data_IF_033132518766
#
_entry.id   IF_033132518766
#
_cell.length_a   1.000
_cell.length_b   1.000
_cell.length_c   1.000
_cell.angle_alpha   90.00
_cell.angle_beta   90.00
_cell.angle_gamma   90.00
#
_symmetry.space_group_name_H-M   'P 1'
#
loop_
_entity.id
_entity.type
_entity.pdbx_description
1 polymer ?
#
# COMPACT_ATOMS: atom_id res chain seq x y z
N UNK A 1 53.16 51.16 -44.74
CA UNK A 1 51.93 51.31 -44.61
C UNK A 1 50.89 49.89 -45.32
N UNK A 2 51.05 49.19 -46.71
CA UNK A 2 50.50 48.48 -46.89
C UNK A 2 50.42 47.47 -46.06
N UNK A 3 51.31 46.89 -45.33
CA UNK A 3 51.46 45.85 -44.57
C UNK A 3 50.37 45.59 -43.04
N UNK A 4 49.92 46.22 -42.95
CA UNK A 4 49.60 46.56 -41.67
C UNK A 4 48.27 46.49 -41.69
N UNK A 5 47.45 46.45 -43.13
CA UNK A 5 46.03 46.26 -43.41
C UNK A 5 45.83 44.62 -44.10
N UNK A 6 47.02 43.90 -44.51
CA UNK A 6 46.90 42.89 -44.74
C UNK A 6 46.57 41.58 -43.33
N UNK A 7 47.43 42.03 -42.29
CA UNK A 7 47.56 41.64 -40.91
C UNK A 7 46.13 41.75 -40.45
N UNK A 8 45.41 43.00 -40.74
CA UNK A 8 43.52 43.02 -39.80
C UNK A 8 42.92 42.06 -40.71
N UNK A 9 42.92 42.18 -41.96
CA UNK A 9 41.84 40.75 -42.75
C UNK A 9 42.23 39.87 -42.45
N UNK A 10 43.37 39.43 -42.39
CA UNK A 10 43.37 37.93 -42.06
C UNK A 10 43.17 37.64 -40.48
N UNK A 11 43.39 38.27 -39.60
CA UNK A 11 42.74 38.00 -38.26
C UNK A 11 41.07 38.24 -37.67
N UNK A 12 40.62 38.86 -39.04
CA UNK A 12 39.23 38.50 -39.41
C UNK A 12 38.51 37.28 -39.40
N UNK A 13 39.19 37.35 -40.33
CA UNK A 13 39.04 36.18 -41.24
C UNK A 13 38.63 35.08 -39.97
N UNK A 14 40.55 34.56 -39.65
CA UNK A 14 40.26 33.56 -38.66
C UNK A 14 39.48 33.58 -37.21
N UNK A 15 39.24 34.79 -36.93
CA UNK A 15 38.34 35.14 -35.58
C UNK A 15 36.73 34.32 -36.08
N UNK A 16 36.24 34.94 -37.75
CA UNK A 16 35.20 34.67 -38.18
C UNK A 16 35.33 32.71 -38.42
N UNK A 17 36.00 31.99 -38.03
CA UNK A 17 36.28 30.45 -38.28
C UNK A 17 35.99 30.08 -37.21
N UNK A 18 36.58 30.20 -36.09
CA UNK A 18 36.45 30.06 -34.57
C UNK A 18 35.17 30.08 -33.94
N UNK A 19 34.31 31.29 -34.79
CA UNK A 19 32.73 31.16 -34.58
C UNK A 19 31.98 30.01 -35.11
N UNK A 20 32.14 29.59 -36.49
CA UNK A 20 32.01 28.58 -37.13
C UNK A 20 32.32 26.80 -36.59
N UNK A 21 33.48 26.67 -35.72
CA UNK A 21 33.16 25.45 -35.18
C UNK A 21 32.35 25.24 -34.24
N UNK A 22 31.03 24.09 -34.75
CA UNK A 22 30.44 23.48 -34.03
C UNK A 22 30.46 24.21 -32.64
N UNK A 23 30.31 24.76 -31.52
CA UNK A 23 30.09 24.49 -30.16
C UNK A 23 29.32 22.83 -30.03
N UNK A 24 30.28 22.08 -29.79
CA UNK A 24 29.46 21.12 -29.22
C UNK A 24 29.35 21.80 -27.83
N UNK A 25 28.43 22.23 -28.06
CA UNK A 25 27.47 22.68 -26.58
C UNK A 25 27.24 21.27 -26.07
N UNK A 26 27.66 21.04 -25.17
CA UNK A 26 27.04 19.57 -24.12
C UNK A 26 26.04 19.38 -24.62
N UNK A 27 25.91 17.89 -25.43
CA UNK A 27 25.44 17.50 -25.80
C UNK A 27 24.68 16.90 -24.16
N UNK A 28 23.60 17.19 -23.89
CA UNK A 28 23.25 16.91 -22.69
C UNK A 28 21.74 16.17 -22.93
N UNK A 29 21.58 15.92 -23.89
CA UNK A 29 20.43 14.86 -24.93
C UNK A 29 21.00 13.51 -24.16
N UNK A 30 20.93 12.70 -23.42
CA UNK A 30 21.00 11.52 -23.01
C UNK A 30 22.16 10.86 -22.77
N UNK A 31 22.83 11.33 -21.74
CA UNK A 31 23.16 10.26 -20.71
C UNK A 31 21.69 9.92 -20.13
N UNK A 32 21.37 9.04 -20.86
CA UNK A 32 20.44 8.13 -19.99
C UNK A 32 20.98 7.19 -18.73
N UNK A 33 20.94 7.81 -17.78
CA UNK A 33 20.90 7.51 -16.17
C UNK A 33 19.35 7.34 -15.92
N UNK A 34 18.49 6.91 -16.91
CA UNK A 34 17.35 6.12 -16.52
C UNK A 34 17.63 4.66 -14.86
N UNK A 35 18.22 5.32 -14.22
CA UNK A 35 18.09 4.97 -13.08
C UNK A 35 16.35 4.18 -12.97
N UNK A 36 16.46 3.02 -13.47
CA UNK A 36 14.72 2.28 -13.89
C UNK A 36 14.44 2.14 -12.20
N UNK A 37 13.76 3.38 -11.79
CA UNK A 37 13.01 2.96 -10.10
C UNK A 37 12.21 1.59 -10.46
N UNK A 38 12.70 0.45 -10.27
CA UNK A 38 11.77 -0.50 -10.56
C UNK A 38 11.65 -0.42 -9.26
N UNK A 39 9.84 -0.48 -8.63
CA UNK A 39 9.43 -0.24 -7.18
C UNK A 39 9.21 -1.55 -6.90
N UNK A 40 10.31 -2.25 -5.82
CA UNK A 40 9.57 -3.79 -5.76
C UNK A 40 8.30 -4.29 -5.44
N UNK A 41 8.13 -5.70 -6.06
CA UNK A 41 6.96 -6.24 -5.24
C UNK A 41 6.47 -5.51 -3.46
N UNK A 42 4.83 -5.76 -3.03
CA UNK A 42 5.07 -5.52 -1.68
C UNK A 42 5.78 -6.61 -0.61
N UNK A 43 5.82 -8.31 -1.39
CA UNK A 43 6.62 -8.86 -0.86
C UNK A 43 8.28 -8.83 -0.16
N UNK A 44 8.88 -8.29 -1.25
CA UNK A 44 9.77 -8.03 -1.37
C UNK A 44 10.56 -6.47 -0.72
N UNK A 45 9.27 -5.88 -0.35
CA UNK A 45 10.28 -4.71 0.03
C UNK A 45 10.72 -4.25 1.21
N UNK A 46 11.07 -3.51 2.30
CA UNK A 46 12.01 -3.73 3.01
C UNK A 46 10.67 -4.08 4.64
N UNK A 47 9.57 -3.95 4.58
CA UNK A 47 8.76 -4.71 5.14
C UNK A 47 7.64 -4.73 4.18
N UNK A 48 7.84 -6.51 3.70
CA UNK A 48 7.30 -7.34 3.65
C UNK A 48 6.06 -7.28 3.82
N UNK A 49 4.60 -7.43 2.99
CA UNK A 49 3.29 -7.18 3.21
C UNK A 49 2.56 -8.77 2.19
N UNK A 50 2.24 -9.56 3.28
CA UNK A 50 1.42 -10.72 2.03
C UNK A 50 -0.21 -10.29 2.70
N UNK A 51 -0.97 -10.38 1.33
CA UNK A 51 -2.40 -9.94 1.53
C UNK A 51 -2.91 -11.06 0.75
N UNK A 52 -4.41 -11.76 0.76
CA UNK A 52 -4.89 -12.27 0.07
C UNK A 52 -6.52 -11.44 0.04
N UNK A 53 -7.33 -11.70 -0.83
CA UNK A 53 -8.36 -11.24 -0.88
C UNK A 53 -9.47 -11.87 0.16
N UNK A 54 -10.13 -11.33 0.74
CA UNK A 54 -10.99 -11.72 1.98
C UNK A 54 -12.43 -11.96 1.83
N UNK A 55 -13.17 -13.10 1.67
CA UNK A 55 -14.54 -13.97 1.18
C UNK A 55 -14.76 -14.60 2.95
N UNK A 56 -15.44 -13.66 3.33
CA UNK A 56 -16.34 -14.65 4.12
C UNK A 56 -17.95 -14.63 4.05
N UNK A 57 -17.64 -16.36 3.79
CA UNK A 57 -19.02 -17.73 3.55
C UNK A 57 -19.74 -17.37 4.75
N UNK A 58 -20.60 -17.54 4.87
CA UNK A 58 -21.79 -17.69 5.65
C UNK A 58 -21.29 -19.09 6.65
N UNK A 59 -20.98 -20.56 6.12
CA UNK A 59 -20.54 -21.66 6.93
C UNK A 59 -19.49 -21.78 8.00
N UNK A 60 -18.90 -20.63 7.58
CA UNK A 60 -17.57 -20.14 8.53
C UNK A 60 -18.01 -19.05 9.61
N UNK A 61 -18.99 -18.40 9.29
CA UNK A 61 -18.96 -17.15 10.31
C UNK A 61 -20.31 -17.80 11.33
N UNK A 62 -19.86 -17.47 12.95
CA UNK A 62 -21.00 -17.46 14.02
C UNK A 62 -21.80 -16.68 14.00
N UNK A 63 -23.36 -17.16 13.34
CA UNK A 63 -24.54 -16.58 13.94
C UNK A 63 -24.93 -15.66 14.84
N UNK A 64 -24.87 -14.53 15.16
CA UNK A 64 -24.58 -13.88 16.60
C UNK A 64 -26.84 -12.97 15.90
N UNK A 65 -27.68 -13.18 17.36
CA UNK A 65 -28.70 -12.68 17.05
C UNK A 65 -29.28 -11.48 18.35
N UNK A 66 -29.15 -10.57 18.26
CA UNK A 66 -29.77 -9.84 19.56
C UNK A 66 -30.95 -9.75 19.81
N UNK A 67 -31.60 -9.68 21.01
CA UNK A 67 -33.34 -9.54 20.85
C UNK A 67 -32.99 -7.81 21.80
N UNK A 68 -33.97 -7.18 20.50
CA UNK A 68 -34.48 -5.52 21.21
C UNK A 68 -35.77 -5.58 21.64
N UNK A 69 -36.24 -4.79 21.96
CA UNK A 69 -37.97 -4.39 22.03
C UNK A 69 -38.89 -5.28 21.17
N UNK A 70 -38.37 -5.09 20.23
CA UNK A 70 -39.69 -4.70 18.89
C UNK A 70 -38.79 -5.61 17.60
N UNK A 71 -37.31 -5.88 17.71
CA UNK A 71 -36.89 -6.30 16.40
C UNK A 71 -35.97 -7.91 16.94
N UNK A 72 -35.90 -8.22 16.00
CA UNK A 72 -34.55 -10.24 16.12
C UNK A 72 -33.31 -8.87 15.33
N UNK A 73 -32.36 -8.57 15.36
CA UNK A 73 -31.14 -8.34 14.94
C UNK A 73 -30.08 -9.45 14.52
N UNK A 74 -29.93 -9.93 13.62
CA UNK A 74 -28.84 -10.88 13.72
C UNK A 74 -27.61 -10.45 12.89
N UNK A 75 -26.52 -10.74 12.88
CA UNK A 75 -25.10 -11.20 12.19
C UNK A 75 -24.41 -12.14 12.03
N UNK A 76 -23.71 -12.44 11.25
CA UNK A 76 -22.82 -13.29 10.91
C UNK A 76 -21.39 -12.56 11.58
N UNK A 77 -21.05 -13.11 12.83
CA UNK A 77 -19.46 -12.96 13.09
C UNK A 77 -18.21 -13.74 12.46
N UNK A 78 -17.35 -13.42 12.19
CA UNK A 78 -16.26 -14.00 11.97
C UNK A 78 -15.21 -13.55 12.60
N UNK A 79 -14.28 -14.43 13.74
CA UNK A 79 -13.73 -14.24 14.61
C UNK A 79 -12.13 -14.90 14.08
N UNK A 80 -10.90 -14.37 14.53
CA UNK A 80 -9.48 -14.44 14.02
C UNK A 80 -8.94 -14.27 12.71
N UNK A 81 -10.01 -13.91 11.77
CA UNK A 81 -9.41 -13.82 10.68
C UNK A 81 -8.55 -13.34 10.28
N UNK A 82 -7.33 -13.63 9.67
CA UNK A 82 -6.26 -13.14 9.33
C UNK A 82 -6.41 -12.39 8.08
N UNK A 83 -5.61 -10.81 8.50
CA UNK A 83 -6.45 -9.90 7.83
C UNK A 83 -5.08 -10.13 6.50
N UNK A 84 -3.43 -9.94 7.38
CA UNK A 84 -2.55 -9.66 6.66
C UNK A 84 -1.13 -9.84 7.39
N UNK A 85 -0.50 -10.55 6.82
CA UNK A 85 1.23 -10.27 7.27
C UNK A 85 2.00 -9.58 6.79
N UNK A 86 2.47 -9.15 7.66
CA UNK A 86 3.62 -8.08 7.97
C UNK A 86 4.91 -9.09 8.06
N UNK A 87 5.75 -8.86 7.12
CA UNK A 87 7.51 -9.77 7.21
C UNK A 87 8.80 -8.62 7.19
N UNK A 88 9.67 -8.62 7.94
CA UNK A 88 10.32 -7.96 8.59
C UNK A 88 11.33 -8.60 7.34
N UNK A 89 11.91 -7.62 6.44
CA UNK A 89 12.67 -7.64 5.65
C UNK A 89 14.52 -7.01 5.45
N UNK A 90 14.18 -5.91 6.66
CA UNK A 90 15.28 -5.31 6.96
C UNK A 90 16.71 -6.03 7.27
N UNK A 91 17.67 -6.01 6.91
CA UNK A 91 18.88 -6.09 7.15
C UNK A 91 19.57 -6.33 8.49
N UNK A 92 18.77 -5.62 9.31
CA UNK A 92 18.67 -5.71 10.98
C UNK A 92 17.67 -6.39 11.04
N UNK A 93 16.79 -7.02 10.79
CA UNK A 93 15.90 -8.17 11.53
C UNK A 93 15.37 -7.42 13.04
N UNK A 94 14.95 -6.30 12.67
CA UNK A 94 14.68 -5.43 14.03
C UNK A 94 13.48 -4.43 14.05
N UNK A 95 12.59 -4.93 13.00
CA UNK A 95 11.48 -3.75 12.77
C UNK A 95 10.76 -4.27 13.82
N UNK A 96 10.55 -3.22 14.47
CA UNK A 96 9.16 -3.13 15.41
C UNK A 96 7.93 -2.56 15.10
N UNK A 97 6.62 -3.58 15.09
CA UNK A 97 5.72 -2.80 14.93
C UNK A 97 5.14 -2.75 16.19
N UNK A 98 4.43 -1.36 16.60
CA UNK A 98 3.73 -1.29 17.40
C UNK A 98 2.44 -1.01 17.76
N UNK A 99 1.08 -1.29 18.48
CA UNK A 99 0.11 -1.03 18.45
C UNK A 99 -0.46 -0.05 18.24
N UNK A 100 0.42 1.22 18.51
CA UNK A 100 0.14 2.40 18.32
C UNK A 100 0.50 2.90 16.34
N UNK A 101 1.33 1.74 16.34
CA UNK A 101 1.67 2.49 14.63
C UNK A 101 1.30 1.22 13.75
N UNK A 102 0.17 0.99 13.93
CA UNK A 102 -0.99 0.26 13.45
C UNK A 102 -2.35 0.72 13.45
N UNK A 103 -3.13 1.26 12.33
CA UNK A 103 -4.55 1.71 12.61
C UNK A 103 -5.69 0.83 11.37
N UNK A 104 -6.13 0.01 11.83
CA UNK A 104 -7.40 -0.73 10.68
C UNK A 104 -8.81 -0.15 10.95
N UNK A 105 -8.96 1.02 9.97
CA UNK A 105 -10.33 1.72 9.44
C UNK A 105 -11.26 0.97 8.37
N UNK A 106 -12.71 1.21 8.87
CA UNK A 106 -13.48 1.16 7.71
C UNK A 106 -14.34 2.31 7.56
N UNK A 107 -14.03 2.64 5.81
CA UNK A 107 -14.56 4.15 6.07
C UNK A 107 -15.84 4.81 6.08
N UNK A 108 -16.88 3.69 6.14
CA UNK A 108 -17.97 3.47 6.01
C UNK A 108 -19.06 2.76 7.04
N UNK A 109 -20.09 2.62 7.40
CA UNK A 109 -20.87 2.53 8.32
C UNK A 109 -21.96 0.99 7.58
N UNK A 110 -20.84 -0.17 7.23
CA UNK A 110 -21.02 -0.70 5.97
C UNK A 110 -20.71 -2.22 6.23
N UNK A 111 -21.15 -3.23 6.08
CA UNK A 111 -20.97 -4.71 6.10
C UNK A 111 -19.74 -4.88 4.85
N UNK A 112 -18.50 -5.94 5.56
CA UNK A 112 -18.01 -6.19 7.10
C UNK A 112 -18.18 -5.04 7.85
N UNK A 113 -18.49 -4.90 8.78
CA UNK A 113 -17.97 -4.08 9.93
C UNK A 113 -16.72 -4.79 10.72
N UNK A 114 -15.61 -3.87 11.01
CA UNK A 114 -14.55 -4.16 11.57
C UNK A 114 -15.24 -4.18 13.42
N UNK A 115 -14.86 -5.18 14.21
CA UNK A 115 -15.38 -5.00 15.76
C UNK A 115 -14.09 -4.89 16.46
N UNK A 116 -13.32 -5.95 16.26
CA UNK A 116 -12.00 -5.69 16.59
C UNK A 116 -10.59 -6.70 16.10
N UNK A 117 -9.26 -5.85 16.27
CA UNK A 117 -7.99 -6.37 15.64
C UNK A 117 -7.74 -6.87 16.46
N UNK A 118 -6.23 -7.62 16.54
CA UNK A 118 -5.08 -8.13 17.22
C UNK A 118 -3.63 -8.44 16.40
N UNK A 119 -3.03 -8.27 16.79
CA UNK A 119 -1.40 -8.19 16.23
C UNK A 119 -0.45 -8.93 16.86
N UNK A 120 -0.71 -10.36 16.22
CA UNK A 120 0.41 -11.30 17.01
C UNK A 120 1.83 -11.93 16.12
N UNK A 121 3.14 -11.70 17.23
CA UNK A 121 4.07 -12.04 16.81
C UNK A 121 4.13 -13.31 16.34
N UNK A 122 4.01 -13.94 15.43
CA UNK A 122 4.46 -15.48 15.27
C UNK A 122 6.10 -15.69 14.60
N UNK A 123 6.83 -16.66 14.99
CA UNK A 123 8.49 -16.64 14.09
C UNK A 123 9.07 -15.77 13.10
N UNK A 124 9.00 -14.33 14.05
CA UNK A 124 9.08 -13.04 13.12
C UNK A 124 8.10 -12.42 12.38
N UNK A 125 6.98 -13.12 12.37
CA UNK A 125 5.96 -12.61 11.33
C UNK A 125 5.22 -11.84 12.26
N UNK A 126 4.56 -10.68 11.85
CA UNK A 126 3.35 -10.13 13.03
C UNK A 126 2.50 -10.13 11.87
N UNK A 127 0.89 -11.04 12.29
CA UNK A 127 -0.03 -11.23 11.93
C UNK A 127 -0.92 -10.83 12.56
N UNK A 128 -2.02 -9.84 11.43
CA UNK A 128 -3.27 -8.97 11.77
C UNK A 128 -4.29 -9.85 12.12
N UNK A 129 -4.64 -10.35 12.87
CA UNK A 129 -6.46 -10.62 12.99
C UNK A 129 -7.59 -10.09 13.26
N UNK A 130 -8.62 -10.02 12.49
CA UNK A 130 -9.80 -9.03 12.63
C UNK A 130 -10.73 -9.98 13.01
N UNK A 131 -12.28 -9.88 14.05
CA UNK A 131 -13.07 -10.14 14.07
C UNK A 131 -14.10 -8.49 13.54
N UNK A 132 -14.63 -9.72 11.84
CA UNK A 132 -15.52 -8.75 11.26
C UNK A 132 -16.94 -9.49 11.39
N UNK A 133 -17.89 -8.49 10.84
CA UNK A 133 -19.24 -8.38 10.61
C UNK A 133 -19.79 -8.29 9.46
N UNK A 134 -21.16 -9.68 9.33
CA UNK A 134 -21.76 -9.18 7.87
C UNK A 134 -23.06 -9.27 8.03
N UNK A 135 -23.92 -8.20 7.90
CA UNK A 135 -25.38 -8.72 7.74
C UNK A 135 -25.94 -9.62 7.78
N UNK A 136 -27.46 -10.01 8.52
CA UNK A 136 -28.07 -11.34 8.40
C UNK A 136 -29.56 -11.48 7.84
N UNK A 137 -29.85 -10.94 6.55
CA UNK A 137 -31.36 -10.94 6.02
C UNK A 137 -32.25 -12.27 6.47
N UNK A 138 -33.06 -12.16 6.57
CA UNK A 138 -34.58 -13.19 6.42
C UNK A 138 -35.57 -13.05 5.71
N UNK A 139 -35.92 -14.10 4.74
CA UNK A 139 -36.78 -14.52 3.98
C UNK A 139 -37.87 -15.73 4.73
N UNK A 140 -38.69 -15.92 4.25
CA UNK A 140 -40.20 -16.76 4.86
C UNK A 140 -39.40 -18.21 4.73
N UNK A 141 -38.50 -18.79 3.71
CA UNK A 141 -38.83 -19.94 2.94
C UNK A 141 -37.41 -20.39 3.36
N UNK A 142 -36.19 -19.88 3.24
CA UNK A 142 -35.03 -20.56 3.57
C UNK A 142 -34.22 -19.82 5.22
N UNK A 143 -34.89 -19.16 6.01
CA UNK A 143 -34.82 -18.36 6.97
C UNK A 143 -34.20 -17.33 7.03
N UNK A 144 -32.65 -17.36 7.83
CA UNK A 144 -31.57 -16.46 8.14
C UNK A 144 -30.71 -16.25 6.43
N UNK A 145 -30.58 -15.68 6.21
CA UNK A 145 -29.10 -16.16 5.15
C UNK A 145 -28.34 -14.99 5.10
N UNK A 146 -27.04 -14.42 4.78
CA UNK A 146 -25.99 -13.34 4.84
C UNK A 146 -26.45 -12.81 3.81
N UNK A 147 -26.04 -11.54 3.90
CA UNK A 147 -26.85 -10.34 3.05
C UNK A 147 -25.16 -10.34 2.31
N UNK A 148 -24.86 -10.75 1.15
CA UNK A 148 -24.04 -9.94 0.06
C UNK A 148 -23.49 -8.60 0.18
N UNK A 149 -22.28 -8.24 0.50
CA UNK A 149 -21.60 -6.61 0.57
C UNK A 149 -20.64 -6.61 0.90
N UNK A 150 -19.61 -5.86 0.51
CA UNK A 150 -18.33 -5.54 -0.03
C UNK A 150 -17.99 -4.18 0.71
N UNK A 151 -16.90 -4.06 1.75
CA UNK A 151 -16.17 -2.92 2.19
C UNK A 151 -14.53 -3.23 1.92
N UNK A 152 -13.75 -1.64 1.81
CA UNK A 152 -12.27 -1.92 1.77
C UNK A 152 -12.08 -1.43 3.18
N UNK A 153 -11.17 -2.19 4.03
CA UNK A 153 -10.61 -1.79 4.91
C UNK A 153 -9.18 -1.41 4.54
N UNK A 154 -9.03 0.05 5.36
CA UNK A 154 -7.77 0.78 5.24
C UNK A 154 -6.83 0.72 6.48
N UNK A 155 -5.64 -0.07 6.29
CA UNK A 155 -4.79 -0.11 7.24
C UNK A 155 -3.52 1.11 7.11
N UNK A 156 -3.30 1.82 7.91
CA UNK A 156 -1.87 2.48 8.10
C UNK A 156 -1.15 1.57 9.06
N UNK A 157 0.14 1.26 8.77
CA UNK A 157 0.97 0.42 9.28
C UNK A 157 2.41 1.92 9.31
N UNK A 158 2.85 2.17 10.54
CA UNK A 158 4.38 2.82 10.87
C UNK A 158 5.31 1.72 11.89
N UNK A 159 6.42 1.90 11.04
CA UNK A 159 7.31 1.08 11.60
C UNK A 159 8.71 1.44 11.60
N UNK A 160 9.58 1.09 12.35
CA UNK A 160 10.65 1.41 12.34
C UNK A 160 11.94 0.69 12.75
N UNK A 161 13.07 0.58 12.71
CA UNK A 161 14.26 0.10 13.57
C UNK A 161 15.18 1.26 13.93
N UNK A 162 14.78 2.46 14.02
CA UNK A 162 15.81 3.86 14.59
C UNK A 162 16.57 3.69 13.71
N UNK A 163 16.91 3.70 12.49
CA UNK A 163 17.68 3.77 11.55
C UNK A 163 16.56 4.33 10.07
N UNK A 164 15.93 3.70 10.07
CA UNK A 164 15.06 3.41 8.73
C UNK A 164 12.94 3.71 9.59
N UNK A 165 12.93 4.77 8.82
CA UNK A 165 11.21 4.87 9.58
C UNK A 165 10.38 4.07 8.27
N UNK A 166 9.63 3.47 8.28
CA UNK A 166 8.68 3.14 7.00
C UNK A 166 7.02 3.22 7.23
N UNK A 167 6.69 4.13 6.31
CA UNK A 167 4.76 4.65 6.67
C UNK A 167 4.05 3.87 5.56
N UNK A 168 3.21 2.88 5.62
CA UNK A 168 2.56 1.75 4.86
C UNK A 168 1.03 1.97 4.82
N UNK A 169 0.36 2.74 3.55
CA UNK A 169 -1.17 2.59 4.08
C UNK A 169 -1.39 1.53 2.68
N UNK A 170 -2.29 0.89 3.21
CA UNK A 170 -3.05 -0.43 2.11
C UNK A 170 -4.63 -0.13 2.36
N UNK A 171 -5.22 -0.29 1.44
CA UNK A 171 -6.90 -0.82 0.98
C UNK A 171 -6.56 -2.53 1.05
N UNK A 172 -7.62 -3.06 1.73
CA UNK A 172 -7.94 -4.79 1.42
C UNK A 172 -9.07 -5.05 1.90
N UNK A 173 -9.90 -5.18 0.60
CA UNK A 173 -10.60 -5.46 -0.26
C UNK A 173 -11.51 -7.02 0.95
N UNK A 174 -12.58 -6.52 1.17
CA UNK A 174 -13.07 -8.01 2.28
C UNK A 174 -14.50 -7.80 1.92
N UNK A 175 -15.53 -9.11 1.41
CA UNK A 175 -16.97 -9.24 0.64
C UNK A 175 -17.38 -10.34 1.88
N UNK A 176 -18.79 -10.10 1.93
CA UNK A 176 -19.66 -10.90 3.01
C UNK A 176 -20.26 -12.05 1.45
N UNK A 177 -19.70 -13.36 1.12
CA UNK A 177 -20.89 -14.53 0.45
C UNK A 177 -21.95 -15.34 1.06
#
# INVERSE_FOLDING_TARGET
MRSLTALSLGLILIGGIVLAAPSGAFDLTSADRGVGVETASDEDALVGIEKEPISLVKEDGSRKCIWNDWSVECVYEYTDVELIRIIDNTPSSKLEVTDTGLDISAEAAGYPSLEEYDIQMNNGKYIVKVTLRCDAGFNLWDGRYQESSSTDLTMDLETSDGTITVELEREIPVQCE
#
